data_IF_380305188473
#
_entry.id   IF_380305188473
#
_cell.length_a   1.000
_cell.length_b   1.000
_cell.length_c   1.000
_cell.angle_alpha   90.00
_cell.angle_beta   90.00
_cell.angle_gamma   90.00
#
_symmetry.space_group_name_H-M   'P 1'
#
loop_
_entity.id
_entity.type
_entity.pdbx_description
1 polymer ?
#
# COMPACT_ATOMS: atom_id res chain seq x y z
N UNK A 1 -21.89 -2.72 5.17
CA UNK A 1 -20.55 -2.57 5.19
C UNK A 1 -20.19 -3.40 4.41
N UNK A 2 -19.31 -3.75 3.37
CA UNK A 2 -19.11 -4.29 2.37
C UNK A 2 -18.15 -5.68 2.82
N UNK A 3 -18.55 -6.70 2.48
CA UNK A 3 -17.70 -7.90 3.34
C UNK A 3 -15.98 -7.93 2.38
N UNK A 4 -16.43 -7.55 1.30
CA UNK A 4 -15.15 -7.38 0.83
C UNK A 4 -13.99 -6.49 1.31
N UNK A 5 -14.14 -5.73 1.99
CA UNK A 5 -13.00 -4.58 2.34
C UNK A 5 -12.53 -5.37 3.75
N UNK A 6 -13.23 -6.13 4.51
CA UNK A 6 -12.58 -6.66 5.15
C UNK A 6 -11.52 -7.97 4.99
N UNK A 7 -12.12 -8.59 4.08
CA UNK A 7 -10.95 -9.66 3.69
C UNK A 7 -9.45 -9.28 3.69
N UNK A 8 -9.41 -8.30 2.87
CA UNK A 8 -7.69 -7.50 2.26
C UNK A 8 -7.02 -7.72 3.77
N UNK A 9 -7.85 -6.51 5.10
CA UNK A 9 -7.32 -5.98 6.19
C UNK A 9 -6.88 -7.15 7.18
N UNK A 10 -7.68 -8.38 7.03
CA UNK A 10 -7.42 -9.67 7.36
C UNK A 10 -6.24 -10.26 7.08
N UNK A 11 -6.23 -10.83 6.07
CA UNK A 11 -4.98 -11.19 5.47
C UNK A 11 -3.97 -10.90 5.51
N UNK A 12 -3.86 -9.42 5.64
CA UNK A 12 -2.57 -8.85 5.78
C UNK A 12 -2.44 -8.54 7.17
N UNK A 13 -3.21 -8.33 7.95
CA UNK A 13 -2.79 -8.89 9.72
C UNK A 13 -2.04 -9.77 10.14
N UNK A 14 -3.10 -11.29 9.57
CA UNK A 14 -2.49 -12.91 9.80
C UNK A 14 -0.90 -12.74 8.99
N UNK A 15 -0.82 -11.79 7.75
CA UNK A 15 0.63 -12.30 7.48
C UNK A 15 1.53 -11.85 8.18
N UNK A 16 1.39 -10.19 8.93
CA UNK A 16 2.02 -9.97 9.97
C UNK A 16 2.55 -10.60 11.15
N UNK A 17 1.18 -11.74 11.80
CA UNK A 17 1.40 -12.14 12.74
C UNK A 17 2.24 -13.64 12.17
N UNK A 18 2.10 -13.67 11.43
CA UNK A 18 2.89 -15.25 10.61
C UNK A 18 4.55 -14.69 10.27
N UNK A 19 4.74 -13.66 9.88
CA UNK A 19 6.19 -12.93 10.35
C UNK A 19 6.88 -12.39 11.39
N UNK A 20 6.08 -12.90 12.69
CA UNK A 20 7.00 -12.37 13.60
C UNK A 20 6.39 -11.02 13.93
N UNK A 21 6.21 -9.87 13.09
CA UNK A 21 6.02 -8.67 12.44
C UNK A 21 5.30 -7.93 13.98
N UNK A 22 3.98 -8.31 14.07
CA UNK A 22 3.25 -8.54 15.76
C UNK A 22 1.98 -8.73 15.16
N UNK A 23 1.17 -8.72 16.28
CA UNK A 23 -0.27 -8.51 16.15
C UNK A 23 -0.88 -7.54 16.57
N UNK A 24 -1.58 -7.41 15.46
CA UNK A 24 -2.39 -5.45 15.89
C UNK A 24 -4.02 -5.80 15.03
N UNK A 25 -4.41 -5.81 16.33
CA UNK A 25 -5.96 -5.94 16.16
C UNK A 25 -6.36 -4.79 15.30
N UNK A 26 -5.75 -3.77 15.39
CA UNK A 26 -6.22 -2.41 14.89
C UNK A 26 -6.05 -2.11 12.96
N UNK A 27 -5.43 -3.32 12.56
CA UNK A 27 -5.12 -3.87 11.08
C UNK A 27 -6.18 -4.30 10.75
N UNK A 28 -6.51 -5.48 11.84
CA UNK A 28 -7.57 -6.59 11.01
C UNK A 28 -8.69 -6.02 10.69
N UNK A 29 -9.44 -4.70 12.01
CA UNK A 29 -10.34 -4.01 12.07
C UNK A 29 -10.92 -2.96 10.62
N UNK A 30 -9.89 -2.44 11.09
CA UNK A 30 -9.65 -1.01 9.57
C UNK A 30 -9.96 -1.79 8.24
N UNK A 31 -10.90 -1.09 7.49
CA UNK A 31 -10.83 -1.51 5.94
C UNK A 31 -9.90 -0.66 5.22
N UNK A 32 -10.00 -1.07 4.68
CA UNK A 32 -8.84 -0.90 3.28
C UNK A 32 -9.63 -0.06 2.60
N UNK A 33 -10.04 1.33 2.33
CA UNK A 33 -10.83 1.86 1.15
C UNK A 33 -10.01 2.16 0.33
N UNK A 34 -11.04 2.48 -0.74
CA UNK A 34 -10.36 3.06 -2.07
C UNK A 34 -9.98 4.71 -1.70
N UNK A 35 -8.44 4.80 -2.47
CA UNK A 35 -7.58 5.68 -2.09
C UNK A 35 -6.52 5.41 -1.15
N UNK A 36 -6.96 5.93 0.09
CA UNK A 36 -5.57 5.50 1.12
C UNK A 36 -6.22 5.23 2.56
N UNK A 37 -5.83 4.28 3.41
CA UNK A 37 -6.15 4.02 4.97
C UNK A 37 -5.04 4.34 5.71
N UNK A 38 -4.96 5.13 6.32
CA UNK A 38 -3.94 5.26 7.50
C UNK A 38 -4.12 4.68 8.82
N UNK A 39 -3.08 3.86 9.15
CA UNK A 39 -3.03 2.99 10.77
C UNK A 39 -2.02 3.49 11.38
N UNK A 40 -2.39 3.84 12.76
CA UNK A 40 -2.03 4.28 13.56
C UNK A 40 -1.01 3.36 14.79
N UNK A 41 -0.01 3.14 15.04
CA UNK A 41 0.90 2.04 15.43
C UNK A 41 0.93 2.63 16.61
N UNK A 42 0.94 1.31 17.99
CA UNK A 42 1.05 2.00 19.47
C UNK A 42 2.91 1.93 19.03
N UNK A 43 3.58 1.79 18.69
CA UNK A 43 4.73 2.25 18.50
C UNK A 43 5.20 3.84 18.09
N UNK A 44 4.44 4.47 17.77
CA UNK A 44 4.19 5.87 16.74
C UNK A 44 4.41 6.25 15.53
N UNK A 45 4.55 4.58 15.04
CA UNK A 45 4.96 4.72 13.74
C UNK A 45 3.47 5.35 12.67
N UNK A 46 3.06 5.19 11.67
CA UNK A 46 2.25 5.55 11.47
C UNK A 46 2.23 4.48 9.80
N UNK A 47 1.28 4.24 9.51
CA UNK A 47 1.37 3.16 8.28
C UNK A 47 -0.20 3.36 7.21
N UNK A 48 0.49 4.01 6.21
CA UNK A 48 -0.08 4.26 4.44
C UNK A 48 -0.50 3.56 4.15
N UNK A 49 -1.49 3.06 3.80
CA UNK A 49 -1.95 1.65 2.70
C UNK A 49 -2.86 2.27 1.98
N UNK A 50 -2.12 2.25 0.79
CA UNK A 50 -2.77 2.21 -0.70
C UNK A 50 -3.38 1.28 -1.45
N UNK A 51 -4.59 0.81 -1.83
CA UNK A 51 -4.90 -0.17 -2.80
C UNK A 51 -5.27 0.03 -3.87
N UNK A 52 -5.08 1.37 -4.15
CA UNK A 52 -5.66 1.89 -5.97
C UNK A 52 -4.28 3.14 -5.59
N UNK A 53 -3.46 3.10 -7.04
CA UNK A 53 -3.18 3.91 -7.32
C UNK A 53 -3.52 4.90 -8.35
N UNK A 54 -3.92 6.68 -8.71
CA UNK A 54 -4.56 6.51 -9.96
C UNK A 54 -3.46 7.21 -11.04
N UNK A 55 -3.81 6.76 -12.36
CA UNK A 55 -2.78 6.67 -13.11
C UNK A 55 -1.84 5.99 -13.35
N UNK A 56 -2.12 4.56 -12.44
CA UNK A 56 -1.45 3.23 -12.51
C UNK A 56 -2.41 2.08 -13.04
N UNK A 57 -2.10 1.45 -14.10
CA UNK A 57 -2.61 0.43 -14.29
C UNK A 57 -2.33 -0.86 -13.24
N UNK A 58 -3.64 -1.38 -12.69
CA UNK A 58 -3.18 -2.14 -11.71
C UNK A 58 -2.96 -3.57 -12.54
N UNK A 59 -3.18 -3.97 -13.91
CA UNK A 59 -3.07 -4.92 -14.61
C UNK A 59 -1.72 -5.22 -14.72
N UNK A 60 -1.30 -4.39 -14.77
CA UNK A 60 0.42 -4.07 -14.98
C UNK A 60 1.24 -4.44 -12.78
N UNK A 61 0.17 -4.40 -12.70
CA UNK A 61 0.83 -4.69 -10.94
C UNK A 61 1.95 -5.60 -11.02
N UNK A 62 1.96 -7.05 -11.19
CA UNK A 62 2.82 -8.13 -12.00
C UNK A 62 4.08 -7.50 -12.38
N UNK A 63 3.87 -7.03 -13.07
CA UNK A 63 4.80 -6.41 -14.12
C UNK A 63 5.80 -5.61 -13.13
N UNK A 64 5.38 -4.56 -12.86
CA UNK A 64 5.42 -3.55 -11.91
C UNK A 64 6.73 -3.92 -10.73
N UNK A 65 5.97 -5.16 -10.02
CA UNK A 65 6.66 -5.53 -8.38
C UNK A 65 7.90 -6.57 -9.27
N UNK A 66 7.71 -6.74 -10.36
CA UNK A 66 9.31 -7.43 -10.92
C UNK A 66 10.35 -6.95 -11.42
N UNK A 67 9.91 -5.74 -11.86
CA UNK A 67 10.85 -4.28 -12.12
C UNK A 67 11.42 -3.59 -11.17
N UNK A 68 10.40 -3.79 -9.61
CA UNK A 68 10.82 -2.79 -8.71
C UNK A 68 12.09 -3.09 -8.13
N UNK A 69 12.70 -1.71 -8.23
CA UNK A 69 13.93 -1.53 -7.80
C UNK A 69 13.89 -2.13 -5.76
N UNK A 70 15.01 -3.13 -5.28
CA UNK A 70 15.24 -3.51 -4.29
C UNK A 70 16.29 -2.93 -3.80
N UNK A 71 16.30 -2.54 -2.38
CA UNK A 71 16.89 -1.68 -1.65
C UNK A 71 17.38 -2.77 -0.09
N UNK A 72 18.77 -2.84 0.10
CA UNK A 72 18.54 -3.68 1.72
C UNK A 72 18.83 -2.35 2.60
N UNK A 73 17.95 -2.74 3.86
CA UNK A 73 17.68 -1.23 4.67
C UNK A 73 17.46 -2.76 6.22
N UNK A 74 18.60 -2.33 6.91
CA UNK A 74 18.88 -3.32 8.00
C UNK A 74 19.11 -4.55 7.49
N UNK A 75 19.13 -5.49 6.71
CA UNK A 75 19.67 -6.37 5.93
C UNK A 75 17.93 -7.17 5.44
N UNK A 76 17.40 -6.43 5.40
CA UNK A 76 15.77 -6.26 4.48
C UNK A 76 15.81 -6.26 3.51
N UNK A 77 15.18 -6.72 2.24
CA UNK A 77 14.99 -6.35 1.26
C UNK A 77 13.83 -5.75 0.78
N UNK A 78 14.10 -4.46 0.56
CA UNK A 78 12.42 -3.60 0.61
C UNK A 78 12.01 -3.47 -0.95
N UNK A 79 10.81 -3.57 -1.47
CA UNK A 79 10.90 -3.14 -3.13
C UNK A 79 10.51 -1.85 -2.98
N UNK A 80 10.77 -0.64 -4.07
CA UNK A 80 10.54 0.38 -3.85
C UNK A 80 9.77 0.78 -5.52
N UNK A 81 8.47 1.32 -5.64
CA UNK A 81 8.17 1.88 -6.98
C UNK A 81 8.83 2.81 -7.48
N UNK A 82 9.66 2.30 -8.75
CA UNK A 82 10.73 3.49 -9.67
C UNK A 82 9.72 5.12 -9.33
N UNK A 83 10.68 5.66 -9.49
CA UNK A 83 10.52 7.10 -9.51
C UNK A 83 9.85 7.35 -10.55
N UNK A 84 9.79 6.87 -11.96
CA UNK A 84 9.37 7.46 -12.87
C UNK A 84 7.59 6.92 -12.86
N UNK A 85 7.49 5.73 -12.71
CA UNK A 85 5.95 5.41 -11.86
C UNK A 85 5.52 6.64 -11.00
N UNK A 86 6.29 6.77 -10.25
CA UNK A 86 5.78 7.89 -9.39
C UNK A 86 5.18 9.39 -10.00
N UNK A 87 6.54 9.59 -11.02
CA UNK A 87 6.20 10.83 -11.44
C UNK A 87 5.16 10.62 -12.78
N UNK A 88 4.83 9.48 -13.65
CA UNK A 88 4.13 9.62 -14.40
C UNK A 88 2.59 9.61 -13.63
N UNK A 89 1.97 8.46 -12.44
CA UNK A 89 1.03 8.65 -11.45
C UNK A 89 0.45 10.39 -11.11
N UNK A 90 1.94 11.16 -10.88
CA UNK A 90 1.67 12.22 -10.44
C UNK A 90 1.12 13.38 -11.58
N UNK A 91 1.67 13.05 -12.79
CA UNK A 91 1.00 13.80 -14.09
C UNK A 91 0.12 13.49 -14.52
N UNK A 92 -0.76 12.08 -14.24
CA UNK A 92 -1.74 12.25 -14.61
C UNK A 92 -2.73 12.69 -13.52
N UNK A 93 -2.32 12.21 -12.31
CA UNK A 93 -3.31 12.97 -10.86
C UNK A 93 -3.83 14.70 -11.47
N UNK A 94 -2.62 15.29 -11.87
CA UNK A 94 -2.71 16.56 -11.74
C UNK A 94 -3.32 17.28 -13.33
N UNK A 95 -3.85 15.99 -14.47
CA UNK A 95 -4.29 16.15 -15.64
C UNK A 95 -5.96 15.62 -14.98
N UNK A 96 -5.98 14.90 -13.91
CA UNK A 96 -7.17 15.01 -13.67
C UNK A 96 -8.09 15.22 -12.71
N UNK A 97 -7.43 16.00 -11.75
CA UNK A 97 -7.43 17.07 -10.96
C UNK A 97 -7.60 18.52 -11.23
N UNK A 98 -8.20 18.68 -12.19
CA UNK A 98 -7.83 20.29 -12.84
C UNK A 98 -8.09 20.84 -12.53
N UNK A 99 -7.35 22.18 -11.57
CA UNK A 99 -7.17 23.43 -11.46
C UNK A 99 -8.06 24.32 -11.86
N UNK A 100 -9.17 24.28 -11.51
CA UNK A 100 -10.14 25.27 -11.94
C UNK A 100 -8.97 26.70 -11.09
#
# INVERSE_FOLDING_TARGET
MDKRYCKKSKIFAKRLKELNIGDFENIETTPFIHGFTSIKLNSGFELDIMTFLKGFAQEKFDECYKIAPTAMIEEIPVKFLHITQLIEAKKILRKTEGFN
#
